data_IF_882180809617
#
_entry.id   IF_882180809617
#
_cell.length_a   1.000
_cell.length_b   1.000
_cell.length_c   1.000
_cell.angle_alpha   90.00
_cell.angle_beta   90.00
_cell.angle_gamma   90.00
#
_symmetry.space_group_name_H-M   'P 1'
#
loop_
_entity.id
_entity.type
_entity.pdbx_description
1 polymer ?
#
# COMPACT_ATOMS: atom_id res chain seq x y z
N UNK A 1 15.94 20.67 -41.94
CA UNK A 1 15.39 20.04 -41.15
C UNK A 1 13.98 19.23 -41.94
N UNK A 2 13.89 18.28 -41.80
CA UNK A 2 12.33 16.91 -42.47
C UNK A 2 11.63 18.07 -41.60
N UNK A 3 10.24 18.20 -42.33
CA UNK A 3 8.97 18.43 -41.43
C UNK A 3 8.53 17.29 -40.31
N UNK A 4 8.90 16.00 -40.46
CA UNK A 4 8.58 15.13 -39.66
C UNK A 4 9.50 15.45 -38.33
N UNK A 5 11.10 15.99 -38.52
CA UNK A 5 11.20 16.54 -37.22
C UNK A 5 10.86 17.29 -36.31
N UNK A 6 10.61 18.45 -37.13
CA UNK A 6 9.91 19.89 -36.49
C UNK A 6 8.63 19.57 -36.00
N UNK A 7 7.80 18.24 -36.10
CA UNK A 7 6.31 17.74 -35.87
C UNK A 7 6.97 16.85 -34.42
N UNK A 8 7.48 16.07 -34.53
CA UNK A 8 8.04 15.17 -33.61
C UNK A 8 8.84 16.20 -31.71
N UNK A 9 9.56 17.14 -32.42
CA UNK A 9 9.79 17.87 -31.53
C UNK A 9 8.63 18.51 -30.41
N UNK A 10 7.59 19.30 -31.46
CA UNK A 10 6.52 20.05 -30.72
C UNK A 10 5.66 19.21 -30.06
N UNK A 11 5.08 17.74 -30.44
CA UNK A 11 4.57 16.94 -29.83
C UNK A 11 5.35 16.95 -28.90
N UNK A 12 6.67 16.79 -28.72
CA UNK A 12 7.33 15.92 -27.21
C UNK A 12 7.51 17.44 -26.43
N UNK A 13 7.33 18.65 -26.66
CA UNK A 13 7.65 19.75 -26.51
C UNK A 13 6.06 20.16 -25.60
N UNK A 14 5.03 19.45 -26.12
CA UNK A 14 3.23 19.55 -26.04
C UNK A 14 3.29 18.45 -24.50
N UNK A 15 3.72 17.46 -24.79
CA UNK A 15 4.09 16.36 -23.46
C UNK A 15 4.23 16.93 -22.48
N UNK A 16 5.55 17.68 -22.58
CA UNK A 16 6.68 17.85 -21.67
C UNK A 16 5.93 19.21 -20.87
N UNK A 17 5.44 19.93 -21.49
CA UNK A 17 4.41 21.20 -21.05
C UNK A 17 3.35 20.63 -20.48
N UNK A 18 2.57 19.51 -20.64
CA UNK A 18 1.35 18.96 -20.08
C UNK A 18 1.83 18.39 -18.70
N UNK A 19 2.99 17.73 -19.27
CA UNK A 19 3.11 17.48 -17.50
C UNK A 19 3.58 18.29 -16.60
N UNK A 20 4.20 19.53 -16.96
CA UNK A 20 4.82 20.36 -16.06
C UNK A 20 3.18 21.10 -15.95
N UNK A 21 2.35 20.84 -16.04
CA UNK A 21 0.89 21.63 -16.12
C UNK A 21 0.22 21.06 -15.33
N UNK A 22 0.50 19.26 -15.15
CA UNK A 22 -0.11 18.75 -14.21
C UNK A 22 0.31 18.52 -13.19
N UNK A 23 1.66 18.22 -13.02
CA UNK A 23 2.52 18.94 -11.77
C UNK A 23 2.00 20.79 -10.92
N UNK A 24 1.87 21.51 -11.84
CA UNK A 24 1.08 22.67 -11.40
C UNK A 24 -0.21 22.59 -10.55
N UNK A 25 -0.89 21.99 -11.26
CA UNK A 25 -2.03 21.85 -10.88
C UNK A 25 -2.56 20.88 -9.80
N UNK A 26 -1.17 19.67 -9.66
CA UNK A 26 -1.19 18.99 -7.79
C UNK A 26 -0.47 20.12 -6.96
N UNK A 27 0.76 20.78 -7.14
CA UNK A 27 0.97 21.85 -6.13
C UNK A 27 -0.03 23.04 -5.90
N UNK A 28 -0.85 23.21 -6.53
CA UNK A 28 -1.93 24.24 -6.12
C UNK A 28 -3.24 23.01 -5.41
N UNK A 29 -3.39 22.24 -5.84
CA UNK A 29 -4.92 21.41 -5.25
C UNK A 29 -4.28 21.25 -3.26
N UNK A 30 -2.88 21.47 -3.32
CA UNK A 30 -2.51 20.73 -2.10
C UNK A 30 -2.94 22.18 -1.24
N UNK A 31 -2.91 23.09 -1.45
CA UNK A 31 -2.24 24.40 -0.68
C UNK A 31 -3.61 25.27 0.21
N UNK A 32 -4.63 24.74 -0.37
CA UNK A 32 -5.89 25.90 0.31
C UNK A 32 -6.68 24.91 0.57
N UNK A 33 -6.91 23.98 1.37
CA UNK A 33 -8.52 23.98 2.03
C UNK A 33 -8.38 23.55 3.62
N UNK A 34 -9.02 24.61 4.36
CA UNK A 34 -9.78 24.80 5.65
C UNK A 34 -9.91 23.29 6.07
N UNK A 35 -11.07 22.43 5.20
CA UNK A 35 -10.74 21.12 5.29
C UNK A 35 -10.37 20.07 4.73
N UNK A 36 -10.09 19.25 5.15
CA UNK A 36 -9.35 18.08 4.22
C UNK A 36 -10.82 17.32 2.92
N UNK A 37 -10.26 17.73 1.84
CA UNK A 37 -11.41 17.30 1.01
C UNK A 37 -11.11 15.94 -0.06
N UNK A 38 -11.76 15.37 -0.56
CA UNK A 38 -11.10 14.60 -1.57
C UNK A 38 -10.58 15.45 -3.14
N UNK A 39 -9.42 15.43 -3.40
CA UNK A 39 -8.62 15.95 -4.74
C UNK A 39 -8.94 15.19 -5.79
N UNK A 40 -8.76 13.50 -5.90
CA UNK A 40 -8.95 12.53 -7.11
C UNK A 40 -8.95 11.07 -6.54
N UNK A 41 -9.11 9.91 -7.11
CA UNK A 41 -9.04 8.95 -7.23
C UNK A 41 -7.11 8.53 -7.48
N UNK A 42 -6.91 7.86 -6.09
CA UNK A 42 -5.33 7.79 -5.96
C UNK A 42 -4.56 6.58 -7.01
N UNK A 43 -3.79 7.42 -8.63
CA UNK A 43 -3.05 6.90 -9.37
C UNK A 43 -2.04 5.75 -8.84
N UNK A 44 -1.85 5.68 -7.51
CA UNK A 44 -0.81 4.59 -7.45
C UNK A 44 -0.98 3.38 -7.02
N UNK A 45 -2.60 3.49 -6.35
CA UNK A 45 -2.96 2.29 -5.78
C UNK A 45 -3.66 1.71 -7.21
N UNK A 46 -3.54 0.26 -7.45
CA UNK A 46 -4.33 -0.34 -8.89
C UNK A 46 -5.28 -1.12 -7.50
N UNK A 47 -6.57 -1.10 -7.41
CA UNK A 47 -7.97 -1.62 -7.55
C UNK A 47 -7.85 -3.00 -7.82
N UNK A 48 -7.70 -4.25 -7.01
CA UNK A 48 -8.04 -4.96 -7.61
C UNK A 48 -9.51 -6.10 -6.57
N UNK A 49 -10.30 -6.82 -7.41
CA UNK A 49 -11.31 -7.57 -7.22
C UNK A 49 -12.11 -7.07 -5.96
N UNK A 50 -12.58 -5.43 -6.05
CA UNK A 50 -13.32 -4.88 -5.28
C UNK A 50 -14.29 -4.33 -5.90
N UNK A 51 -15.78 -4.14 -4.88
CA UNK A 51 -17.02 -3.85 -5.17
C UNK A 51 -17.49 -2.49 -4.98
N UNK A 52 -18.49 -2.19 -5.51
CA UNK A 52 -19.35 -0.57 -5.97
C UNK A 52 -18.99 -0.04 -4.57
N UNK A 53 -18.24 0.91 -4.68
CA UNK A 53 -18.08 1.78 -3.34
C UNK A 53 -16.44 1.85 -2.33
N UNK A 54 -15.83 0.89 -3.13
CA UNK A 54 -14.70 0.59 -2.40
C UNK A 54 -13.66 1.92 -3.26
N UNK A 55 -12.44 2.46 -2.88
CA UNK A 55 -11.98 3.62 -3.42
C UNK A 55 -10.54 3.88 -2.32
N UNK A 56 -9.19 4.14 -2.95
CA UNK A 56 -8.08 4.74 -2.82
C UNK A 56 -8.19 5.99 -2.99
N UNK A 57 -8.29 7.63 -2.46
CA UNK A 57 -8.72 8.60 -2.90
C UNK A 57 -7.63 9.33 -2.14
N UNK A 58 -6.50 10.42 -2.98
CA UNK A 58 -5.53 11.22 -2.66
C UNK A 58 -6.36 12.65 -1.88
N UNK A 59 -6.47 13.05 -0.71
CA UNK A 59 -7.12 14.06 0.28
C UNK A 59 -6.22 15.00 -0.01
N UNK A 60 -6.79 16.82 0.56
CA UNK A 60 -6.21 17.72 0.29
C UNK A 60 -5.16 17.64 1.31
N UNK A 61 -4.95 17.60 2.24
CA UNK A 61 -3.63 17.28 2.83
C UNK A 61 -2.68 16.50 2.28
N UNK A 62 -2.93 15.69 1.28
CA UNK A 62 -1.75 14.90 0.57
C UNK A 62 -1.65 13.16 1.29
N UNK A 63 -2.85 12.82 2.23
CA UNK A 63 -3.13 11.89 2.40
C UNK A 63 -3.74 10.78 1.54
N UNK A 64 -4.01 9.73 1.93
CA UNK A 64 -4.51 8.83 0.99
C UNK A 64 -5.84 7.73 1.94
N UNK A 65 -6.96 8.71 1.73
CA UNK A 65 -8.16 7.61 2.52
C UNK A 65 -8.49 6.23 1.16
N UNK A 66 -8.57 5.38 2.04
CA UNK A 66 -9.16 4.05 1.75
C UNK A 66 -10.44 3.86 2.51
N UNK A 67 -10.98 3.27 1.62
CA UNK A 67 -12.91 2.73 2.38
C UNK A 67 -12.63 1.04 1.34
N UNK A 68 -12.82 0.12 2.36
CA UNK A 68 -12.55 -1.25 1.52
C UNK A 68 -13.67 -2.19 2.31
N UNK A 69 -14.86 -2.50 1.33
CA UNK A 69 -15.34 -3.28 2.19
C UNK A 69 -14.81 -5.06 1.60
N UNK A 70 -14.97 -6.26 2.93
CA UNK A 70 -14.69 -6.92 2.68
C UNK A 70 -15.53 -7.63 1.53
N UNK A 71 -14.30 -8.97 0.92
CA UNK A 71 -14.75 -9.45 -0.40
C UNK A 71 -14.55 -11.03 0.56
N UNK A 72 -15.34 -11.94 0.33
CA UNK A 72 -15.29 -13.21 0.35
C UNK A 72 -13.84 -13.69 -0.03
N UNK A 73 -12.99 -14.64 0.50
CA UNK A 73 -12.21 -15.26 0.98
C UNK A 73 -10.99 -14.39 0.69
N UNK A 74 -10.12 -14.24 0.05
CA UNK A 74 -8.83 -13.32 0.29
C UNK A 74 -8.86 -12.01 -0.50
N UNK A 75 -10.56 -11.92 -1.10
CA UNK A 75 -10.36 -10.75 -2.42
C UNK A 75 -10.15 -9.18 -1.65
N UNK A 76 -10.35 -8.53 -2.69
CA UNK A 76 -10.08 -6.80 -2.22
C UNK A 76 -8.78 -6.12 -1.75
N UNK A 77 -8.47 -5.76 -2.95
CA UNK A 77 -7.14 -5.08 -2.69
C UNK A 77 -6.59 -3.93 -3.06
N UNK A 78 -5.92 -3.03 -2.68
CA UNK A 78 -5.07 -1.82 -3.22
C UNK A 78 -3.81 -1.82 -3.38
N UNK A 79 -2.76 -2.06 -4.51
CA UNK A 79 -1.88 -2.48 -4.46
C UNK A 79 -1.41 -1.29 -4.77
N UNK A 80 0.26 -0.73 -4.30
CA UNK A 80 0.97 0.87 -5.11
C UNK A 80 1.63 0.17 -6.44
N UNK A 81 1.40 -1.30 -7.24
CA UNK A 81 1.94 -1.24 -8.52
C UNK A 81 1.67 -0.16 -9.80
N UNK A 82 0.82 0.71 -9.40
CA UNK A 82 0.12 1.92 -10.22
C UNK A 82 1.26 2.68 -10.66
N UNK A 83 2.26 3.19 -10.10
CA UNK A 83 3.63 3.81 -10.71
C UNK A 83 4.80 2.99 -10.99
N UNK A 84 4.61 1.36 -10.97
CA UNK A 84 6.13 0.71 -11.44
C UNK A 84 6.91 0.45 -10.29
N UNK A 85 7.85 0.83 -11.09
CA UNK A 85 8.93 0.75 -10.13
C UNK A 85 9.70 1.78 -9.04
N UNK A 86 8.91 2.81 -9.41
CA UNK A 86 8.52 4.22 -8.54
C UNK A 86 8.29 3.70 -7.31
N UNK A 87 6.97 2.67 -7.07
CA UNK A 87 6.47 2.56 -5.84
C UNK A 87 6.67 1.08 -5.37
N UNK A 88 8.24 0.54 -5.23
CA UNK A 88 8.64 -0.02 -4.77
C UNK A 88 9.64 0.08 -3.59
N UNK A 89 9.19 -0.37 -2.64
CA UNK A 89 10.45 -0.07 -1.50
C UNK A 89 11.20 -1.42 -1.19
N UNK A 90 12.25 -0.84 -0.52
CA UNK A 90 13.43 -1.49 -0.08
C UNK A 90 13.03 -1.86 1.19
N UNK A 91 13.72 -3.10 1.73
CA UNK A 91 13.06 -3.66 3.68
C UNK A 91 14.57 -3.39 3.48
N UNK A 92 15.29 -3.70 2.92
CA UNK A 92 17.07 -3.25 3.87
C UNK A 92 17.06 -1.85 4.19
N UNK A 93 16.42 -0.92 3.99
CA UNK A 93 16.18 0.54 4.59
C UNK A 93 15.34 0.52 5.74
N UNK A 94 14.20 -0.41 5.68
CA UNK A 94 13.13 -0.64 6.33
C UNK A 94 12.04 0.28 5.99
N UNK A 95 10.63 -0.12 6.20
CA UNK A 95 9.73 0.60 5.50
C UNK A 95 8.44 0.80 6.64
N UNK A 96 8.71 2.43 6.94
CA UNK A 96 7.49 2.77 8.24
C UNK A 96 6.52 3.46 7.39
N UNK A 97 5.38 2.76 7.97
CA UNK A 97 3.89 3.50 7.39
C UNK A 97 3.26 3.75 8.81
N UNK A 98 2.50 4.82 8.54
CA UNK A 98 1.41 5.33 9.27
C UNK A 98 -0.10 5.77 8.89
N UNK A 99 -0.93 5.02 9.65
CA UNK A 99 -1.87 5.04 9.18
C UNK A 99 -2.29 5.90 10.38
N UNK A 100 -3.61 7.08 9.89
CA UNK A 100 -4.54 7.56 10.50
C UNK A 100 -6.22 7.04 10.96
N UNK A 101 -6.65 7.59 11.71
CA UNK A 101 -8.18 6.90 11.91
C UNK A 101 -8.53 5.84 11.19
N UNK A 102 -7.74 4.85 11.75
CA UNK A 102 -8.57 3.39 11.23
C UNK A 102 -9.69 3.18 12.19
N UNK A 103 -10.93 2.43 11.08
CA UNK A 103 -12.15 2.02 11.64
C UNK A 103 -12.43 0.94 11.00
N UNK A 104 -12.82 -0.53 11.80
CA UNK A 104 -12.71 -1.53 11.02
C UNK A 104 -13.93 -2.18 11.56
N UNK A 105 -15.03 -2.43 11.12
CA UNK A 105 -16.49 -2.99 11.40
C UNK A 105 -16.86 -4.08 11.32
N UNK A 106 -17.67 -4.23 11.81
CA UNK A 106 -18.18 -6.39 11.58
C UNK A 106 -17.17 -7.11 11.66
N UNK A 107 -16.94 -8.06 10.60
CA UNK A 107 -16.35 -9.40 10.40
C UNK A 107 -15.23 -8.48 9.24
N UNK A 108 -14.92 -7.65 9.04
CA UNK A 108 -13.96 -7.08 8.06
C UNK A 108 -12.06 -7.49 8.87
N UNK A 109 -12.04 -8.43 7.74
CA UNK A 109 -9.94 -8.24 8.54
C UNK A 109 -8.90 -7.60 7.59
N UNK A 110 -8.89 -6.60 8.07
CA UNK A 110 -8.14 -5.57 7.00
C UNK A 110 -6.41 -5.76 7.36
N UNK A 111 -5.39 -5.80 5.93
CA UNK A 111 -4.33 -6.42 5.87
C UNK A 111 -3.57 -5.12 5.53
N UNK A 112 -2.40 -4.54 6.14
CA UNK A 112 -1.05 -3.62 5.71
C UNK A 112 -0.23 -5.29 4.86
N UNK A 113 0.17 -5.20 3.46
CA UNK A 113 1.38 -5.94 2.95
C UNK A 113 2.52 -5.20 2.43
N UNK A 114 3.61 -5.79 2.19
CA UNK A 114 4.75 -5.87 1.67
C UNK A 114 4.65 -7.33 0.64
N UNK A 115 4.64 -6.97 -0.70
CA UNK A 115 4.24 -7.86 -1.93
C UNK A 115 5.09 -7.65 -2.97
N UNK A 116 5.78 -8.91 -3.40
CA UNK A 116 6.11 -9.31 -4.72
C UNK A 116 6.15 -9.04 -5.53
N UNK A 117 4.62 -9.11 -5.73
CA UNK A 117 3.67 -9.60 -7.29
C UNK A 117 3.09 -8.23 -6.78
N UNK A 118 2.78 -7.58 -7.86
CA UNK A 118 1.70 -6.93 -8.51
C UNK A 118 -0.09 -7.08 -8.49
N UNK A 119 0.31 -8.51 -8.84
CA UNK A 119 -1.19 -9.16 -9.22
C UNK A 119 -1.56 -9.99 -8.65
N UNK A 120 -0.50 -10.91 -7.59
CA UNK A 120 -0.38 -12.34 -7.03
C UNK A 120 -1.95 -11.98 -6.23
N UNK A 121 -2.66 -13.44 -6.27
CA UNK A 121 -3.11 -13.54 -5.29
C UNK A 121 -3.29 -13.60 -4.01
N UNK A 122 -4.00 -13.19 -2.96
CA UNK A 122 -3.59 -13.67 -1.10
C UNK A 122 -3.98 -15.22 -1.14
N UNK A 123 -2.72 -16.15 -1.43
CA UNK A 123 -2.66 -17.73 -1.52
C UNK A 123 -1.39 -17.86 -2.03
N UNK A 124 -1.35 -19.41 -1.30
CA UNK A 124 -0.54 -20.21 -0.73
C UNK A 124 0.42 -20.33 -2.57
N UNK A 125 1.66 -19.87 -2.58
CA UNK A 125 2.17 -20.27 -3.98
C UNK A 125 2.55 -19.59 -5.18
N UNK A 126 1.55 -18.27 -5.36
CA UNK A 126 2.37 -16.94 -6.25
C UNK A 126 2.51 -16.24 -5.58
N UNK A 127 3.70 -15.86 -5.29
CA UNK A 127 4.20 -14.47 -4.47
C UNK A 127 4.47 -14.55 -3.54
N UNK A 128 5.87 -14.02 -3.06
CA UNK A 128 6.42 -13.83 -1.54
C UNK A 128 5.51 -12.68 -1.40
N UNK A 129 4.91 -12.70 0.11
CA UNK A 129 4.29 -11.37 0.77
C UNK A 129 4.60 -11.39 2.52
N UNK A 130 4.83 -10.40 3.10
CA UNK A 130 4.51 -10.03 4.37
C UNK A 130 3.03 -9.59 4.39
N UNK A 131 2.22 -10.23 5.86
CA UNK A 131 1.32 -9.02 5.56
C UNK A 131 0.96 -9.27 7.72
N UNK A 132 0.44 -7.94 7.88
CA UNK A 132 0.14 -7.40 8.87
C UNK A 132 -1.32 -7.68 8.92
N UNK A 133 -2.42 -8.22 9.29
CA UNK A 133 -3.74 -8.65 9.78
C UNK A 133 -3.69 -8.37 10.94
N UNK A 134 -4.94 -7.04 10.48
CA UNK A 134 -5.49 -6.76 11.73
C UNK A 134 -7.40 -7.31 11.85
N UNK A 135 -7.29 -8.30 13.06
CA UNK A 135 -8.67 -9.08 12.92
C UNK A 135 -9.54 -8.40 14.56
N UNK A 136 -11.11 -8.19 14.37
CA UNK A 136 -11.49 -7.50 15.47
C UNK A 136 -12.09 -9.04 16.15
N UNK A 137 -12.04 -9.06 17.43
CA UNK A 137 -12.86 -10.47 18.15
C UNK A 137 -13.72 -9.93 18.88
N UNK A 138 -14.43 -10.88 19.60
CA UNK A 138 -15.55 -10.27 21.31
C UNK A 138 -14.71 -10.79 22.06
N UNK A 139 -14.48 -10.42 22.93
CA UNK A 139 -14.38 -11.04 24.10
C UNK A 139 -14.49 -10.34 25.15
N UNK A 140 -14.75 -10.76 26.85
CA UNK A 140 -14.75 -9.91 28.35
C UNK A 140 -16.20 -9.14 27.66
N UNK A 141 -16.98 -8.70 26.95
CA UNK A 141 -18.17 -8.10 26.74
C UNK A 141 -17.73 -6.91 25.75
N UNK A 142 -16.60 -6.81 24.78
CA UNK A 142 -15.75 -5.76 24.38
C UNK A 142 -15.35 -6.53 23.38
N UNK A 143 -14.57 -5.54 22.26
CA UNK A 143 -14.20 -5.67 21.09
C UNK A 143 -12.61 -5.33 21.26
N UNK A 144 -11.72 -6.43 21.02
CA UNK A 144 -10.65 -6.65 21.36
C UNK A 144 -9.78 -6.46 19.63
N UNK A 145 -9.06 -6.47 19.27
CA UNK A 145 -8.38 -6.70 18.13
C UNK A 145 -6.73 -7.46 18.26
N UNK A 146 -6.27 -8.25 17.24
CA UNK A 146 -5.22 -9.66 16.65
C UNK A 146 -4.76 -9.10 16.04
N UNK A 147 -3.12 -9.17 16.23
CA UNK A 147 -2.28 -9.54 15.23
C UNK A 147 -2.28 -10.42 14.36
N UNK A 148 -2.00 -10.47 13.04
CA UNK A 148 -1.44 -11.79 12.61
C UNK A 148 -0.47 -11.35 11.85
N UNK A 149 0.08 -12.22 11.55
CA UNK A 149 1.52 -11.77 10.49
C UNK A 149 2.23 -12.90 9.72
N UNK A 150 1.83 -13.45 8.54
CA UNK A 150 2.07 -14.30 7.52
C UNK A 150 2.84 -13.74 6.32
N UNK A 151 3.38 -14.57 5.76
CA UNK A 151 4.09 -15.15 4.43
C UNK A 151 3.10 -16.29 3.19
N UNK A 152 3.34 -15.40 2.11
CA UNK A 152 2.29 -16.34 1.38
C UNK A 152 2.97 -17.23 0.85
N UNK A 153 4.38 -17.28 0.44
CA UNK A 153 5.43 -18.40 0.04
C UNK A 153 6.03 -19.08 0.83
N UNK A 154 5.76 -19.02 2.29
CA UNK A 154 6.29 -19.59 3.63
C UNK A 154 5.13 -20.31 4.05
N UNK A 155 5.83 -21.39 5.12
CA UNK A 155 4.62 -22.11 6.36
C UNK A 155 4.82 -20.90 7.58
N UNK A 156 5.33 -20.01 7.46
CA UNK A 156 5.84 -19.14 8.60
C UNK A 156 4.04 -18.32 8.60
N UNK A 157 4.09 -18.80 9.80
CA UNK A 157 2.61 -17.64 10.45
C UNK A 157 2.66 -17.69 11.99
N UNK A 158 2.57 -16.10 12.19
CA UNK A 158 2.79 -15.80 13.62
C UNK A 158 1.08 -15.14 14.12
N UNK A 159 0.31 -15.79 14.76
CA UNK A 159 -1.35 -15.59 15.18
C UNK A 159 -1.05 -16.21 17.00
N UNK A 160 -1.94 -15.07 17.78
CA UNK A 160 -1.98 -15.84 19.00
C UNK A 160 -3.20 -16.71 18.60
N UNK A 161 -3.30 -17.72 19.48
CA UNK A 161 -3.71 -18.91 19.32
C UNK A 161 -6.03 -18.72 19.16
N UNK A 162 -5.90 -17.29 19.69
CA UNK A 162 -7.55 -16.57 19.27
C UNK A 162 -7.77 -16.02 18.62
N UNK A 163 -6.70 -15.68 17.54
CA UNK A 163 -6.81 -14.96 16.81
C UNK A 163 -7.34 -15.69 15.14
N UNK A 164 -7.94 -16.83 15.09
CA UNK A 164 -9.13 -17.64 14.13
C UNK A 164 -10.39 -17.66 14.52
N UNK A 165 -10.79 -17.30 16.05
CA UNK A 165 -11.81 -17.60 16.54
C UNK A 165 -13.06 -16.58 16.06
N UNK A 166 -14.26 -17.18 15.89
CA UNK A 166 -15.22 -16.79 14.81
C UNK A 166 -15.78 -15.51 15.61
N UNK A 167 -16.25 -14.52 14.82
CA UNK A 167 -16.77 -13.41 15.43
C UNK A 167 -18.57 -13.56 15.63
N UNK A 168 -18.87 -14.10 16.73
CA UNK A 168 -20.06 -13.87 17.10
C UNK A 168 -20.84 -12.70 18.13
N UNK A 169 -20.99 -11.73 16.98
CA UNK A 169 -21.19 -10.32 17.75
C UNK A 169 -21.81 -9.89 16.67
N UNK A 170 -23.28 -8.90 16.94
CA UNK A 170 -23.80 -7.97 15.98
C UNK A 170 -22.84 -6.50 15.98
N UNK A 171 -22.22 -6.41 14.44
CA UNK A 171 -21.75 -5.64 14.29
C UNK A 171 -20.53 -5.10 14.96
N UNK A 172 -19.65 -5.60 15.31
CA UNK A 172 -18.24 -4.83 16.15
C UNK A 172 -17.41 -4.06 15.18
N UNK A 173 -17.28 -2.84 16.08
CA UNK A 173 -16.23 -1.59 15.34
C UNK A 173 -15.16 -1.76 16.55
N UNK A 174 -13.82 -1.56 15.76
CA UNK A 174 -13.49 -1.19 16.49
C UNK A 174 -12.21 0.22 15.45
N UNK A 175 -11.73 0.76 16.42
CA UNK A 175 -10.80 2.54 15.80
C UNK A 175 -9.48 2.13 16.50
N UNK A 176 -8.74 3.09 15.82
CA UNK A 176 -7.23 3.67 16.41
C UNK A 176 -7.02 4.85 15.53
N UNK A 177 -6.71 5.81 16.52
CA UNK A 177 -6.56 7.20 15.87
C UNK A 177 -5.19 7.29 14.81
N UNK A 178 -3.95 6.17 15.71
CA UNK A 178 -3.09 6.05 14.79
C UNK A 178 -2.26 4.96 14.98
N UNK A 179 -2.31 4.09 13.70
CA UNK A 179 -1.07 3.16 13.84
C UNK A 179 -0.05 2.70 13.10
N UNK A 180 1.03 3.03 13.78
CA UNK A 180 2.45 2.67 12.63
C UNK A 180 2.82 1.28 12.80
N UNK A 181 3.30 1.27 11.39
CA UNK A 181 3.73 -0.13 11.18
C UNK A 181 5.07 -0.37 10.30
N UNK A 182 6.35 -0.81 11.00
CA UNK A 182 7.48 -0.31 10.74
C UNK A 182 8.00 -2.25 9.98
N UNK A 183 8.32 -2.59 8.74
CA UNK A 183 8.63 -3.91 8.41
C UNK A 183 10.48 -3.26 7.84
N UNK A 184 11.14 -4.30 8.18
CA UNK A 184 12.14 -4.48 8.06
C UNK A 184 12.58 -6.18 7.77
N UNK A 185 13.68 -6.35 7.48
CA UNK A 185 14.40 -7.33 7.54
C UNK A 185 14.73 -8.46 9.22
N UNK A 186 15.18 -7.15 9.92
CA UNK A 186 15.51 -7.61 11.26
C UNK A 186 14.55 -7.42 12.41
N UNK A 187 13.41 -7.06 11.57
CA UNK A 187 12.13 -6.83 13.05
C UNK A 187 11.36 -5.97 12.41
N UNK A 188 9.84 -6.50 12.96
CA UNK A 188 8.33 -6.40 12.48
C UNK A 188 7.83 -5.26 13.89
N UNK A 189 7.46 -4.14 13.40
CA UNK A 189 6.85 -3.65 14.89
C UNK A 189 5.28 -3.16 14.52
N UNK A 190 4.54 -2.81 15.46
CA UNK A 190 3.44 -2.58 15.29
C UNK A 190 2.90 -1.64 16.51
N UNK A 191 2.73 -0.55 16.45
CA UNK A 191 2.07 0.02 17.10
C UNK A 191 0.66 0.98 17.30
N UNK A 192 0.11 1.44 18.15
CA UNK A 192 -1.30 1.67 18.13
C UNK A 192 -1.63 2.94 19.31
N UNK A 193 -2.55 4.02 18.83
CA UNK A 193 -2.90 5.01 19.71
C UNK A 193 -4.19 5.55 19.57
N UNK A 194 -5.61 6.00 20.94
CA UNK A 194 -6.27 5.73 20.61
C UNK A 194 -7.06 5.00 20.30
N UNK A 195 -6.78 3.79 20.90
CA UNK A 195 -7.51 2.06 20.38
C UNK A 195 -8.86 2.25 21.00
N UNK A 196 -10.01 1.78 20.67
CA UNK A 196 -11.74 1.51 21.56
C UNK A 196 -11.40 0.24 22.37
N UNK A 197 -10.12 -0.44 21.94
CA UNK A 197 -10.01 -1.61 22.54
C UNK A 197 -8.77 -2.09 23.93
N UNK A 198 -8.23 -0.71 24.21
CA UNK A 198 -6.99 -0.54 24.82
C UNK A 198 -6.05 -0.52 23.62
N UNK A 199 -5.10 0.65 24.07
CA UNK A 199 -3.60 0.69 23.62
C UNK A 199 -2.77 -0.43 24.22
N UNK A 200 -2.16 -1.16 22.84
CA UNK A 200 -0.96 -1.97 23.29
C UNK A 200 0.36 -0.86 23.40
N UNK A 201 1.31 -1.00 24.09
CA UNK A 201 2.58 -0.87 24.18
C UNK A 201 3.58 -1.90 22.73
N UNK A 202 4.08 -1.09 21.89
CA UNK A 202 4.82 -1.59 20.50
C UNK A 202 4.80 -2.97 20.40
N UNK A 203 4.41 -3.68 19.60
CA UNK A 203 4.46 -5.29 19.43
C UNK A 203 5.94 -5.62 18.69
N UNK A 204 7.13 -5.91 19.12
CA UNK A 204 8.29 -6.54 18.21
C UNK A 204 7.94 -7.37 17.72
N UNK A 205 8.07 -8.15 16.26
CA UNK A 205 8.43 -9.59 16.19
C UNK A 205 10.14 -9.57 15.81
N UNK A 206 11.04 -10.30 16.05
CA UNK A 206 12.13 -10.22 15.69
C UNK A 206 13.00 -11.72 16.14
N UNK A 207 12.26 -12.40 17.20
CA UNK A 207 12.51 -13.62 17.48
C UNK A 207 12.14 -14.64 17.54
N UNK A 208 10.50 -14.45 17.17
CA UNK A 208 10.07 -15.47 16.46
C UNK A 208 10.69 -16.23 15.76
N UNK A 209 9.97 -17.57 16.05
CA UNK A 209 10.92 -19.11 15.01
C UNK A 209 10.12 -18.82 13.99
N UNK A 210 11.23 -19.16 12.96
CA UNK A 210 11.02 -18.52 11.56
C UNK A 210 10.84 -16.97 10.99
N UNK A 211 11.30 -16.28 11.56
CA UNK A 211 10.71 -14.82 11.10
C UNK A 211 11.90 -14.52 10.40
N UNK A 212 13.23 -14.74 10.64
CA UNK A 212 14.25 -14.55 9.22
C UNK A 212 13.22 -15.05 7.95
N UNK A 213 12.68 -15.82 7.88
CA UNK A 213 12.35 -16.70 6.75
C UNK A 213 10.83 -15.72 6.51
N UNK A 214 10.12 -14.77 6.91
CA UNK A 214 9.26 -14.29 6.40
C UNK A 214 9.25 -13.39 5.44
N UNK A 215 10.77 -12.75 5.42
CA UNK A 215 11.48 -12.48 4.17
C UNK A 215 11.97 -12.45 3.30
N UNK A 216 12.53 -13.80 3.07
CA UNK A 216 13.33 -14.80 2.11
C UNK A 216 13.05 -14.52 0.67
N UNK A 217 11.88 -13.98 0.45
CA UNK A 217 11.44 -13.48 -1.39
C UNK A 217 11.46 -12.54 -1.34
N UNK A 218 12.28 -11.64 -0.55
CA UNK A 218 12.58 -10.33 -0.81
C UNK A 218 13.71 -10.16 -0.35
N UNK A 219 14.39 -9.86 -2.32
CA UNK A 219 15.84 -9.26 -2.55
C UNK A 219 15.76 -7.79 -2.30
N UNK A 220 16.81 -7.11 -1.83
CA UNK A 220 16.84 -5.50 -1.89
C UNK A 220 17.71 -5.23 -3.47
N UNK A 221 18.05 -6.56 -4.02
CA UNK A 221 18.69 -6.41 -5.07
C UNK A 221 17.83 -6.18 -6.54
N UNK A 222 17.55 -5.26 -7.78
CA UNK A 222 17.34 -5.94 -8.87
C UNK A 222 18.16 -7.31 -9.36
N UNK A 223 16.90 -8.54 -9.47
CA UNK A 223 17.27 -9.81 -9.95
C UNK A 223 17.30 -9.60 -11.81
N UNK A 224 18.11 -9.72 -12.62
CA UNK A 224 17.99 -9.85 -13.79
C UNK A 224 18.20 -11.34 -13.89
N UNK A 225 16.67 -11.73 -14.80
CA UNK A 225 16.65 -13.22 -14.87
C UNK A 225 16.69 -13.90 -15.85
N UNK A 226 17.12 -15.03 -15.88
CA UNK A 226 17.55 -15.90 -16.84
C UNK A 226 16.64 -16.17 -18.24
N UNK A 227 15.41 -15.42 -17.82
CA UNK A 227 14.38 -15.58 -18.76
C UNK A 227 13.76 -14.21 -19.76
N UNK A 228 14.43 -13.08 -19.42
CA UNK A 228 14.48 -11.73 -19.82
C UNK A 228 14.03 -10.83 -19.41
N UNK A 229 12.65 -11.29 -18.29
CA UNK A 229 11.59 -10.42 -17.54
C UNK A 229 12.11 -9.94 -16.42
N UNK A 230 12.33 -8.64 -16.25
CA UNK A 230 12.77 -8.25 -15.09
C UNK A 230 11.43 -7.98 -14.03
N UNK A 231 12.24 -9.04 -12.50
CA UNK A 231 11.21 -9.24 -11.35
C UNK A 231 12.40 -8.32 -10.83
N UNK A 232 11.92 -7.54 -10.20
CA UNK A 232 12.17 -6.82 -9.22
C UNK A 232 11.30 -7.49 -7.45
N UNK A 233 13.01 -7.54 -7.25
CA UNK A 233 12.34 -8.85 -5.39
C UNK A 233 11.86 -7.49 -4.54
N UNK A 234 11.99 -6.38 -4.84
CA UNK A 234 11.27 -4.88 -4.01
C UNK A 234 10.04 -4.72 -3.46
N UNK A 235 9.05 -4.78 -2.39
CA UNK A 235 7.69 -5.23 -2.47
C UNK A 235 6.72 -3.91 -2.71
N UNK A 236 6.14 -3.96 -3.64
CA UNK A 236 4.81 -3.41 -3.27
C UNK A 236 4.10 -3.07 -2.07
N UNK A 237 3.68 -1.82 -1.55
CA UNK A 237 2.78 -1.98 -0.22
C UNK A 237 1.37 -2.16 -0.92
N UNK A 238 0.79 -2.74 0.10
CA UNK A 238 -0.70 -3.65 -0.13
C UNK A 238 -1.79 -3.22 0.70
N UNK A 239 -2.24 -2.98 0.67
CA UNK A 239 -4.05 -2.97 1.58
C UNK A 239 -5.02 -3.51 0.84
N UNK A 240 -5.41 -4.91 1.95
CA UNK A 240 -6.85 -5.59 1.50
C UNK A 240 -7.63 -5.95 2.68
N UNK A 241 -8.94 -5.82 2.00
CA UNK A 241 -10.11 -6.33 3.27
C UNK A 241 -10.92 -7.57 3.04
N UNK A 242 -10.45 -8.24 3.64
CA UNK A 242 -11.17 -9.94 3.09
C UNK A 242 -12.26 -10.15 4.71
N UNK A 243 -13.03 -11.29 4.52
CA UNK A 243 -13.82 -12.40 5.22
C UNK A 243 -13.14 -13.20 5.58
N UNK A 244 -12.50 -13.59 6.80
CA UNK A 244 -12.15 -15.06 7.07
C UNK A 244 -13.64 -15.91 7.26
N UNK A 245 -14.81 -15.69 7.16
CA UNK A 245 -15.93 -16.15 7.26
C UNK A 245 -16.43 -16.36 5.74
N UNK A 246 -16.21 -17.55 4.87
CA UNK A 246 -16.11 -17.64 3.34
C UNK A 246 -17.94 -17.43 3.54
N UNK A 247 -18.88 -16.75 3.63
CA UNK A 247 -19.71 -16.42 3.53
C UNK A 247 -21.05 -15.13 3.96
N UNK A 248 -20.14 -14.91 4.24
CA UNK A 248 -19.81 -13.12 4.87
C UNK A 248 -19.56 -12.12 4.08
N UNK A 249 -20.14 -11.20 3.93
CA UNK A 249 -19.48 -9.74 2.89
C UNK A 249 -20.23 -8.77 4.30
N UNK A 250 -20.43 -8.86 5.60
CA UNK A 250 -20.61 -7.38 6.30
C UNK A 250 -19.44 -6.92 6.78
N UNK A 251 -19.47 -5.68 6.80
CA UNK A 251 -18.54 -5.15 7.48
C UNK A 251 -17.69 -3.49 6.33
N UNK A 252 -16.64 -3.04 6.48
CA UNK A 252 -16.29 -2.11 5.98
C UNK A 252 -15.01 -1.33 6.94
N UNK A 253 -13.60 -1.43 6.20
CA UNK A 253 -12.50 -0.41 6.35
C UNK A 253 -12.53 0.51 6.14
N UNK A 254 -12.16 1.50 6.83
CA UNK A 254 -12.13 3.30 6.60
C UNK A 254 -10.51 3.50 6.86
N UNK A 255 -9.45 4.21 6.36
CA UNK A 255 -8.53 4.53 7.29
C UNK A 255 -7.30 5.78 5.87
N UNK A 256 -6.94 6.47 7.13
CA UNK A 256 -6.08 7.08 6.04
C UNK A 256 -4.50 7.04 6.29
N UNK A 257 -4.19 6.46 4.82
CA UNK A 257 -2.86 6.52 5.10
C UNK A 257 -2.11 8.01 4.98
N UNK A 258 -1.47 8.19 6.33
CA UNK A 258 -0.64 9.70 6.40
C UNK A 258 0.61 9.59 5.85
N UNK A 259 1.39 8.65 6.20
CA UNK A 259 3.42 8.49 5.47
C UNK A 259 3.50 7.04 5.50
N UNK A 260 4.42 7.09 4.40
CA UNK A 260 5.02 5.90 3.99
C UNK A 260 7.01 6.87 4.08
N UNK A 261 7.52 6.23 4.58
CA UNK A 261 8.72 6.47 5.31
C UNK A 261 9.22 8.53 5.62
N UNK A 262 7.77 8.52 6.71
CA UNK A 262 7.57 9.93 6.89
C UNK A 262 7.85 10.77 5.91
N UNK A 263 6.83 10.43 4.16
CA UNK A 263 6.28 11.79 3.41
C UNK A 263 5.04 10.92 3.30
N UNK A 264 4.19 12.15 3.04
CA UNK A 264 2.54 11.97 2.63
C UNK A 264 2.63 11.05 0.98
N UNK A 265 1.55 10.29 1.13
CA UNK A 265 1.40 9.66 -0.61
C UNK A 265 1.97 10.29 -1.82
N UNK A 266 0.87 11.69 -1.83
CA UNK A 266 0.89 12.77 -2.49
C UNK A 266 2.73 13.72 -3.02
N UNK A 267 3.39 13.39 -1.32
CA UNK A 267 4.45 13.99 -1.59
C UNK A 267 5.01 13.08 -3.05
N UNK A 268 5.52 11.96 -2.43
CA UNK A 268 5.87 10.19 -3.13
C UNK A 268 5.23 10.39 -3.92
N UNK A 269 4.35 10.41 -4.61
CA UNK A 269 3.54 10.64 -6.12
C UNK A 269 4.39 11.68 -7.14
N UNK A 270 4.31 12.71 -6.12
CA UNK A 270 4.82 14.12 -7.11
C UNK A 270 6.48 14.37 -7.25
N UNK A 271 6.97 13.24 -6.24
CA UNK A 271 8.50 12.90 -6.45
C UNK A 271 8.55 12.04 -7.43
N UNK A 272 7.72 11.06 -7.78
CA UNK A 272 8.00 10.20 -8.64
C UNK A 272 7.62 10.44 -9.95
N UNK A 273 6.52 11.66 -10.08
CA UNK A 273 5.90 12.11 -11.63
C UNK A 273 7.33 12.82 -12.13
N UNK A 274 7.94 13.63 -11.03
CA UNK A 274 8.83 14.71 -11.60
C UNK A 274 10.10 13.78 -12.24
N UNK A 275 10.65 12.72 -11.28
CA UNK A 275 11.74 12.14 -12.05
C UNK A 275 11.11 11.30 -12.84
N UNK A 276 9.91 11.13 -13.60
CA UNK A 276 9.48 10.36 -14.97
C UNK A 276 10.07 11.71 -15.97
N UNK A 277 9.37 13.18 -15.51
CA UNK A 277 9.38 13.98 -16.12
C UNK A 277 10.59 14.14 -16.59
N UNK A 278 11.93 14.39 -16.06
CA UNK A 278 13.17 14.55 -15.68
C UNK A 278 13.28 13.47 -16.88
N UNK A 279 13.65 12.16 -16.84
CA UNK A 279 13.88 11.42 -17.34
C UNK A 279 13.71 11.41 -18.68
N UNK A 280 12.22 11.54 -19.04
CA UNK A 280 12.24 11.91 -20.72
C UNK A 280 12.64 13.14 -21.40
N UNK A 281 12.94 14.42 -20.47
CA UNK A 281 13.56 15.29 -20.93
C UNK A 281 14.94 14.73 -21.45
N UNK A 282 15.40 13.97 -20.65
CA UNK A 282 16.68 14.07 -20.74
C UNK A 282 17.00 12.69 -21.82
N UNK A 283 16.03 12.19 -21.91
CA UNK A 283 15.80 10.79 -23.21
C UNK A 283 15.53 12.06 -24.76
N UNK A 284 15.13 13.24 -24.47
CA UNK A 284 14.65 13.93 -25.46
C UNK A 284 15.82 14.52 -26.27
N UNK A 285 16.63 15.58 -25.33
CA UNK A 285 17.70 15.64 -25.18
C UNK A 285 18.96 14.92 -26.05
N UNK A 286 19.07 13.31 -25.35
CA UNK A 286 19.89 12.72 -26.34
C UNK A 286 19.57 12.45 -27.51
N UNK A 287 18.47 11.99 -27.40
CA UNK A 287 17.53 11.52 -28.91
C UNK A 287 17.93 12.80 -29.96
N UNK A 288 18.26 14.04 -30.12
CA UNK A 288 18.05 15.29 -30.09
C UNK A 288 19.56 15.18 -30.74
N UNK A 289 20.62 15.36 -29.60
CA UNK A 289 22.04 15.27 -30.10
C UNK A 289 23.09 13.97 -31.18
N UNK A 290 22.08 12.71 -30.68
CA UNK A 290 22.46 11.75 -31.66
C UNK A 290 21.67 11.76 -32.91
N UNK A 291 21.72 13.08 -33.71
CA UNK A 291 20.98 13.09 -34.59
C UNK A 291 21.82 14.14 -35.72
N UNK A 292 22.78 14.83 -35.21
CA UNK A 292 24.09 15.60 -36.08
C UNK A 292 24.36 14.53 -36.94
#
# INVERSE_FOLDING_TARGET
>A
MSKHKTVAIRLIAAIAMLCAAIAMFFGAAFAYADEVTEVMEDPTYEMIAFGAGDSMKIMSDGTVQGNLAPTTGFGGRANSNGLGEASRYSIADGVSITIKNLTISAEACFTVAMQTVSTGTIGQGNGGGVHVGFRVIKEGGGYNFRLIVWNNATSVQWAPEDAYKVLDADNPVWTAETVNIFFSRDALRVSFQGATGGDFAEVTLNEAAGFGNLFDDFADDDVSPADGIYHSTKPYLSFSCYNANQGQKTGNVTFNLAEVNGKTPASSYQEALNAQIAAFIDAVEAAGDGAD
#
